data_IF_685153282756
#
_entry.id   IF_685153282756
#
_cell.length_a   1.000
_cell.length_b   1.000
_cell.length_c   1.000
_cell.angle_alpha   90.00
_cell.angle_beta   90.00
_cell.angle_gamma   90.00
#
_symmetry.space_group_name_H-M   'P 1'
#
loop_
_entity.id
_entity.type
_entity.pdbx_description
1 polymer ?
#
# COMPACT_ATOMS: atom_id res chain seq x y z
N UNK A 1 6.60 -18.58 18.11
CA UNK A 1 5.97 -18.20 16.32
C UNK A 1 6.40 -19.64 15.81
N UNK A 2 5.30 -20.62 15.48
CA UNK A 2 5.76 -21.50 14.38
C UNK A 2 6.31 -21.19 12.87
N UNK A 3 7.06 -21.00 12.68
CA UNK A 3 7.36 -20.19 11.20
C UNK A 3 8.27 -18.98 11.25
N UNK A 4 9.07 -18.82 12.23
CA UNK A 4 10.11 -17.96 12.14
C UNK A 4 11.72 -18.41 11.95
N UNK A 5 11.70 -17.67 10.70
CA UNK A 5 13.29 -17.66 9.93
C UNK A 5 13.86 -16.24 10.56
N UNK A 6 15.32 -16.50 10.44
CA UNK A 6 15.94 -15.29 10.59
C UNK A 6 16.50 -14.82 9.63
N UNK A 7 17.19 -13.48 9.77
CA UNK A 7 17.74 -12.56 8.17
C UNK A 7 19.22 -13.76 8.17
N UNK A 8 20.04 -13.79 6.66
CA UNK A 8 20.70 -14.74 6.41
C UNK A 8 20.69 -16.01 7.14
N UNK A 9 19.72 -17.00 7.31
CA UNK A 9 19.34 -18.29 7.92
C UNK A 9 18.90 -18.79 6.57
N UNK A 10 19.36 -20.42 6.64
CA UNK A 10 19.11 -21.31 6.00
C UNK A 10 17.50 -21.41 5.97
N UNK A 11 16.44 -21.54 5.44
CA UNK A 11 15.44 -22.02 5.08
C UNK A 11 15.29 -23.25 5.47
N UNK A 12 14.55 -24.58 6.44
CA UNK A 12 14.42 -25.47 6.36
C UNK A 12 13.57 -26.42 5.89
N UNK A 13 12.35 -25.41 5.57
CA UNK A 13 10.83 -25.96 4.90
C UNK A 13 11.22 -26.06 3.49
N UNK A 14 11.32 -27.31 3.00
CA UNK A 14 11.53 -27.93 2.11
C UNK A 14 10.48 -27.31 0.73
N UNK A 15 9.09 -26.97 1.16
CA UNK A 15 7.98 -27.24 0.29
C UNK A 15 8.40 -25.25 0.03
N UNK A 16 8.89 -24.63 0.98
CA UNK A 16 8.91 -23.51 0.74
C UNK A 16 10.14 -22.48 0.31
N UNK A 17 11.57 -23.67 0.80
CA UNK A 17 12.21 -23.78 -0.70
C UNK A 17 11.70 -23.57 -2.11
N UNK A 18 11.04 -24.89 -2.47
CA UNK A 18 11.12 -25.37 -3.47
C UNK A 18 9.99 -24.09 -4.34
N UNK A 19 9.33 -23.47 -3.46
CA UNK A 19 8.10 -22.15 -4.04
C UNK A 19 9.13 -21.44 -4.22
N UNK A 20 10.05 -20.84 -3.08
CA UNK A 20 11.01 -19.74 -3.36
C UNK A 20 11.47 -19.51 -4.85
N UNK A 21 12.33 -21.09 -4.98
CA UNK A 21 13.32 -21.12 -6.07
C UNK A 21 12.50 -21.30 -7.50
N UNK A 22 11.08 -21.41 -7.49
CA UNK A 22 10.31 -21.17 -8.71
C UNK A 22 9.41 -20.29 -8.70
N UNK A 23 9.71 -19.52 -7.63
CA UNK A 23 8.99 -17.86 -8.20
C UNK A 23 10.21 -16.94 -7.90
N UNK A 24 10.30 -16.45 -9.39
CA UNK A 24 11.07 -15.52 -10.24
C UNK A 24 11.07 -14.46 -9.13
N UNK A 25 9.99 -13.57 -8.86
CA UNK A 25 9.92 -12.50 -7.48
C UNK A 25 10.46 -12.42 -6.89
N UNK A 26 10.74 -13.60 -5.43
CA UNK A 26 11.27 -13.94 -4.80
C UNK A 26 12.81 -14.23 -5.02
N UNK A 27 13.29 -14.19 -6.01
CA UNK A 27 14.73 -14.35 -6.12
C UNK A 27 15.25 -13.44 -5.75
N UNK A 28 15.20 -11.84 -5.63
CA UNK A 28 16.23 -10.89 -4.99
C UNK A 28 16.41 -10.57 -3.70
N UNK A 29 15.46 -11.47 -3.02
CA UNK A 29 14.85 -11.86 -1.52
C UNK A 29 15.56 -12.56 -0.49
N UNK A 30 15.90 -13.57 -1.70
CA UNK A 30 17.04 -15.02 -1.15
C UNK A 30 18.05 -14.90 -1.68
N UNK A 31 19.08 -15.65 -0.95
CA UNK A 31 20.12 -16.23 -1.96
C UNK A 31 19.90 -17.59 -2.04
N UNK A 32 20.54 -18.29 -3.25
CA UNK A 32 20.34 -19.63 -3.57
C UNK A 32 21.87 -20.04 -3.10
N UNK A 33 22.37 -21.09 -2.17
CA UNK A 33 23.84 -21.26 -2.31
C UNK A 33 24.11 -22.65 -2.69
N UNK A 34 25.57 -23.06 -2.69
CA UNK A 34 25.51 -24.65 -4.12
C UNK A 34 24.36 -25.81 -2.89
N UNK A 35 24.19 -25.41 -1.55
CA UNK A 35 23.49 -26.68 -1.09
C UNK A 35 22.20 -26.37 -0.32
N UNK A 36 21.84 -24.53 -0.06
CA UNK A 36 21.37 -24.12 0.71
C UNK A 36 20.16 -22.81 0.24
N UNK A 37 19.14 -22.64 0.39
CA UNK A 37 18.48 -21.46 0.20
C UNK A 37 18.66 -20.17 1.43
N UNK A 38 18.88 -19.31 1.70
CA UNK A 38 19.01 -18.39 2.66
C UNK A 38 18.64 -17.27 2.31
N UNK A 39 18.34 -16.54 3.66
CA UNK A 39 17.28 -15.07 4.17
C UNK A 39 18.77 -14.52 3.49
N UNK A 40 18.08 -13.27 2.85
CA UNK A 40 19.05 -11.87 2.43
C UNK A 40 18.66 -11.28 4.24
N UNK A 41 19.30 -9.74 3.98
CA UNK A 41 18.76 -8.60 4.31
C UNK A 41 17.07 -8.44 4.47
N UNK A 42 16.35 -9.08 4.28
CA UNK A 42 14.61 -8.60 3.77
C UNK A 42 14.27 -9.15 5.34
N UNK A 43 13.11 -8.68 5.67
CA UNK A 43 12.74 -9.14 7.08
C UNK A 43 10.78 -8.77 6.67
N UNK A 44 10.01 -9.59 7.11
CA UNK A 44 8.80 -9.80 7.10
C UNK A 44 7.49 -10.94 7.12
N UNK A 45 6.89 -10.71 6.27
CA UNK A 45 5.92 -12.32 6.14
C UNK A 45 5.98 -12.61 4.86
N UNK A 46 5.79 -13.82 4.91
CA UNK A 46 6.06 -14.47 3.09
C UNK A 46 4.74 -15.65 3.46
N UNK A 47 3.64 -14.88 3.30
CA UNK A 47 1.97 -16.07 3.00
C UNK A 47 2.37 -17.06 2.18
N UNK A 48 2.42 -18.44 2.35
CA UNK A 48 2.45 -19.51 1.79
C UNK A 48 1.32 -20.84 1.89
N UNK A 49 0.65 -21.35 0.92
CA UNK A 49 -0.19 -22.31 1.11
C UNK A 49 -0.96 -21.66 2.67
N UNK A 50 -1.13 -20.70 2.47
CA UNK A 50 -2.34 -19.95 4.09
C UNK A 50 -1.59 -20.06 5.47
N UNK A 51 0.05 -20.10 5.25
CA UNK A 51 0.45 -20.44 6.26
C UNK A 51 1.59 -19.35 5.97
N UNK A 52 1.86 -18.27 7.43
CA UNK A 52 2.64 -17.63 7.22
C UNK A 52 4.01 -17.60 8.29
N UNK A 53 4.89 -17.39 7.41
CA UNK A 53 6.42 -17.06 7.45
C UNK A 53 6.94 -16.07 8.07
N UNK A 54 7.45 -15.96 8.72
CA UNK A 54 7.93 -14.87 9.79
C UNK A 54 9.61 -14.39 9.19
N UNK A 55 10.12 -13.64 8.37
CA UNK A 55 11.22 -13.74 8.47
C UNK A 55 11.50 -12.28 9.64
N UNK A 56 12.62 -12.60 10.66
CA UNK A 56 12.50 -11.54 11.63
C UNK A 56 14.44 -11.21 11.36
N UNK A 57 14.76 -9.87 12.03
CA UNK A 57 16.07 -9.47 12.36
C UNK A 57 16.24 -10.14 13.70
N UNK A 58 18.12 -10.33 13.19
CA UNK A 58 19.06 -10.84 14.49
C UNK A 58 18.91 -9.65 15.82
N UNK A 59 17.72 -9.28 16.50
CA UNK A 59 18.16 -7.43 17.28
C UNK A 59 18.05 -8.28 18.75
N UNK A 60 17.28 -9.57 19.33
CA UNK A 60 17.45 -9.74 20.52
C UNK A 60 17.82 -10.86 20.53
N UNK A 61 18.67 -12.03 20.48
CA UNK A 61 19.24 -13.23 20.64
C UNK A 61 18.08 -13.69 20.25
N UNK A 62 17.75 -14.09 19.27
CA UNK A 62 16.76 -15.41 19.18
C UNK A 62 14.93 -15.56 19.82
N UNK A 63 14.81 -13.89 20.36
CA UNK A 63 13.82 -14.06 21.25
C UNK A 63 12.88 -13.35 19.89
N UNK A 64 12.11 -14.34 19.53
CA UNK A 64 10.57 -14.13 18.31
C UNK A 64 10.26 -12.98 18.65
N UNK A 65 9.01 -13.17 19.46
CA UNK A 65 8.43 -11.81 20.63
C UNK A 65 8.96 -10.54 20.23
N UNK A 66 10.31 -10.36 21.44
CA UNK A 66 11.02 -9.20 21.00
C UNK A 66 11.65 -9.06 19.90
N UNK A 67 12.23 -10.21 19.18
CA UNK A 67 12.49 -9.21 17.72
C UNK A 67 11.48 -9.00 16.96
N UNK A 68 10.05 -9.66 16.60
CA UNK A 68 8.58 -8.80 16.14
C UNK A 68 8.22 -7.35 16.27
N UNK A 69 8.25 -6.72 17.84
CA UNK A 69 8.26 -6.21 18.41
C UNK A 69 9.09 -4.79 17.76
N UNK A 70 10.21 -5.63 18.12
CA UNK A 70 11.65 -4.24 17.59
C UNK A 70 11.40 -3.60 16.25
N UNK A 71 11.41 -4.79 15.20
CA UNK A 71 10.92 -4.65 13.72
C UNK A 71 9.52 -4.00 13.95
N UNK A 72 8.48 -3.93 13.99
CA UNK A 72 7.05 -2.83 14.00
C UNK A 72 7.57 -2.26 14.56
N UNK A 73 8.28 -1.70 16.00
CA UNK A 73 8.80 -0.19 16.35
C UNK A 73 9.38 0.31 15.17
N UNK A 74 10.59 0.13 14.69
CA UNK A 74 11.13 0.67 13.81
C UNK A 74 10.22 0.88 12.84
N UNK A 75 9.33 0.21 12.00
CA UNK A 75 8.84 0.31 10.68
C UNK A 75 7.72 1.53 11.76
N UNK A 76 7.42 1.41 12.06
CA UNK A 76 6.30 2.65 12.50
C UNK A 76 6.81 4.20 12.91
N UNK A 77 8.08 3.90 13.48
CA UNK A 77 8.84 4.99 13.63
C UNK A 77 9.84 5.53 12.79
N UNK A 78 10.11 4.46 11.72
CA UNK A 78 10.68 5.24 10.43
C UNK A 78 9.61 5.86 9.79
N UNK A 79 8.28 5.39 9.38
CA UNK A 79 7.51 5.80 8.47
C UNK A 79 6.60 6.48 8.90
N UNK A 80 6.65 7.34 10.20
CA UNK A 80 5.57 8.06 10.84
C UNK A 80 4.62 7.96 11.08
N UNK A 81 4.00 6.19 11.54
CA UNK A 81 3.07 6.17 11.37
C UNK A 81 2.39 6.05 12.81
N UNK A 82 1.65 7.18 13.15
CA UNK A 82 1.18 7.08 14.89
C UNK A 82 -0.07 5.95 14.58
N UNK A 83 0.01 5.27 15.68
CA UNK A 83 -1.07 4.20 16.23
C UNK A 83 -2.27 4.93 16.79
N UNK A 84 -3.18 4.85 15.81
CA UNK A 84 -4.21 5.42 16.17
C UNK A 84 -4.96 4.77 17.27
N UNK A 85 -4.68 4.00 17.93
CA UNK A 85 -5.73 3.56 19.27
C UNK A 85 -4.11 3.75 20.19
N UNK A 86 -3.85 4.29 21.31
CA UNK A 86 -3.19 3.95 22.38
C UNK A 86 -3.66 2.92 23.18
N UNK A 87 -5.08 2.65 23.37
CA UNK A 87 -5.30 1.83 24.18
C UNK A 87 -4.94 0.13 23.60
N UNK A 88 -4.77 -0.26 22.63
CA UNK A 88 -4.77 -1.86 22.18
C UNK A 88 -3.44 -1.72 22.09
N UNK A 89 -2.32 -2.93 23.25
CA UNK A 89 -0.73 -3.09 22.92
C UNK A 89 -0.82 -3.26 21.51
N UNK A 90 0.16 -3.31 20.62
CA UNK A 90 1.02 -3.86 19.59
C UNK A 90 0.58 -5.21 19.74
N UNK A 91 1.03 -5.45 20.73
CA UNK A 91 1.25 -7.43 21.53
C UNK A 91 0.21 -7.65 21.23
N UNK A 92 -1.15 -7.85 21.49
CA UNK A 92 -2.11 -7.92 21.46
C UNK A 92 -2.89 -8.14 19.95
N UNK A 93 -2.89 -7.36 19.02
CA UNK A 93 -3.25 -7.35 18.01
C UNK A 93 -2.33 -7.60 16.95
N UNK A 94 -0.99 -8.61 17.49
CA UNK A 94 -0.50 -8.78 16.69
C UNK A 94 -0.35 -10.92 16.88
N UNK A 95 -0.77 -10.77 18.20
CA UNK A 95 -1.12 -12.25 18.65
C UNK A 95 -2.35 -12.85 17.66
N UNK A 96 -3.13 -11.89 17.44
CA UNK A 96 -4.55 -12.38 16.46
C UNK A 96 -3.77 -12.03 15.16
N UNK A 97 -3.35 -11.22 14.52
CA UNK A 97 -3.39 -10.72 13.21
C UNK A 97 -1.71 -11.03 12.77
N UNK A 98 -1.35 -10.99 11.32
CA UNK A 98 -0.20 -10.48 10.68
C UNK A 98 0.37 -9.08 10.78
N UNK A 99 1.89 -9.13 10.32
CA UNK A 99 2.16 -7.86 10.21
C UNK A 99 1.33 -6.83 8.96
N UNK A 100 1.03 -7.74 7.82
CA UNK A 100 0.57 -7.01 7.09
C UNK A 100 -1.21 -6.60 7.48
N UNK A 101 -1.87 -7.25 7.78
CA UNK A 101 -2.98 -6.94 8.44
C UNK A 101 -3.17 -5.87 9.11
N UNK A 102 -2.19 -6.00 10.04
CA UNK A 102 -1.94 -4.72 10.85
C UNK A 102 -1.22 -3.38 10.73
N UNK A 103 -0.90 -3.46 9.47
CA UNK A 103 -0.71 -1.98 8.46
C UNK A 103 -2.02 -1.52 7.51
N UNK A 104 -2.18 -2.68 6.94
CA UNK A 104 -3.57 -2.43 6.42
C UNK A 104 -4.81 -2.08 7.00
N UNK A 105 -5.10 -2.41 8.58
CA UNK A 105 -6.01 -2.17 9.67
C UNK A 105 -6.00 -0.35 9.95
N UNK A 106 -4.31 0.16 10.08
CA UNK A 106 -3.88 1.56 10.66
C UNK A 106 -4.55 2.14 8.97
N UNK A 107 -3.77 2.13 8.24
CA UNK A 107 -4.36 2.50 6.68
C UNK A 107 -5.54 2.72 6.60
N UNK A 108 -6.48 1.30 6.61
CA UNK A 108 -8.27 1.72 6.18
C UNK A 108 -8.70 2.42 7.30
N UNK A 109 -8.38 2.40 9.29
CA UNK A 109 -8.74 3.33 9.90
C UNK A 109 -8.46 4.55 9.80
N UNK A 110 -7.19 4.99 9.32
CA UNK A 110 -6.97 6.40 8.87
C UNK A 110 -6.96 6.85 8.23
N UNK A 111 -7.92 6.26 6.98
CA UNK A 111 -7.66 6.74 5.45
C UNK A 111 -9.57 7.08 5.68
N UNK A 112 -10.50 5.78 6.54
CA UNK A 112 -11.97 6.52 6.57
C UNK A 112 -12.18 7.37 7.79
N UNK A 113 -11.26 7.84 8.40
CA UNK A 113 -11.27 9.19 9.51
C UNK A 113 -11.68 10.11 8.72
N UNK A 114 -10.23 10.41 8.05
CA UNK A 114 -10.72 11.50 6.45
C UNK A 114 -11.73 11.73 6.01
N UNK A 115 -11.78 10.35 5.38
CA UNK A 115 -12.98 10.11 4.29
C UNK A 115 -14.41 10.54 4.70
N UNK A 116 -14.37 10.11 6.26
CA UNK A 116 -15.29 10.68 7.11
C UNK A 116 -15.95 12.61 6.92
N UNK A 117 -14.86 13.18 6.88
CA UNK A 117 -14.68 14.47 6.48
C UNK A 117 -15.34 14.75 5.16
N UNK A 118 -15.58 14.24 4.52
CA UNK A 118 -15.86 14.16 2.71
C UNK A 118 -14.01 14.08 2.22
N UNK A 119 -14.67 13.56 1.30
CA UNK A 119 -13.73 13.35 -0.23
C UNK A 119 -12.99 14.33 -0.59
N UNK A 120 -11.87 14.55 -1.02
CA UNK A 120 -11.04 15.61 -1.42
C UNK A 120 -11.33 16.15 -2.81
N UNK A 121 -11.78 16.93 -3.00
CA UNK A 121 -12.37 17.46 -4.50
C UNK A 121 -10.91 18.94 -4.95
N UNK A 122 -11.37 18.52 -5.89
CA UNK A 122 -10.13 19.44 -6.82
C UNK A 122 -10.66 19.65 -8.58
N UNK A 123 -10.81 21.09 -8.87
CA UNK A 123 -11.34 21.30 -10.52
C UNK A 123 -10.36 20.96 -11.13
N UNK A 124 -10.65 19.86 -12.27
CA UNK A 124 -10.42 19.13 -13.55
C UNK A 124 -11.38 19.89 -14.70
N UNK A 125 -10.39 20.47 -15.27
CA UNK A 125 -10.37 20.62 -16.69
C UNK A 125 -10.73 19.84 -17.77
N UNK A 126 -11.75 19.53 -17.79
CA UNK A 126 -12.96 18.31 -19.36
C UNK A 126 -13.02 19.35 -20.51
N UNK A 127 -12.57 18.59 -21.39
CA UNK A 127 -13.61 18.93 -22.59
C UNK A 127 -14.78 17.92 -23.06
N UNK A 128 -15.56 18.51 -23.69
CA UNK A 128 -17.07 17.67 -23.74
C UNK A 128 -17.54 18.37 -25.28
N UNK A 129 -18.73 17.71 -25.78
CA UNK A 129 -19.52 18.15 -26.22
C UNK A 129 -20.99 17.82 -25.76
N UNK A 130 -21.12 19.26 -25.27
CA UNK A 130 -22.27 19.46 -24.64
C UNK A 130 -23.73 20.37 -25.44
N UNK A 131 -24.46 20.21 -24.99
CA UNK A 131 -26.36 20.83 -25.47
C UNK A 131 -26.00 22.21 -25.80
N UNK A 132 -25.54 22.57 -24.71
CA UNK A 132 -25.38 23.94 -24.27
C UNK A 132 -23.86 24.31 -24.17
N UNK A 133 -23.53 25.48 -24.36
CA UNK A 133 -22.08 26.16 -23.45
C UNK A 133 -22.20 26.18 -22.39
N UNK A 134 -20.86 25.58 -22.01
CA UNK A 134 -20.14 25.45 -20.94
C UNK A 134 -18.51 25.48 -20.66
N UNK A 135 -18.14 27.31 -20.24
CA UNK A 135 -16.87 27.40 -20.30
C UNK A 135 -16.58 27.97 -21.35
N UNK A 136 -15.58 27.33 -22.13
CA UNK A 136 -14.40 27.77 -23.30
C UNK A 136 -15.15 27.26 -24.53
N UNK A 137 -15.35 27.56 -25.60
CA UNK A 137 -15.82 27.26 -26.67
C UNK A 137 -15.00 26.78 -27.60
N UNK A 138 -14.27 25.59 -27.90
CA UNK A 138 -13.59 25.44 -28.84
C UNK A 138 -13.75 24.92 -30.25
N UNK A 139 -12.99 25.86 -30.98
CA UNK A 139 -13.80 26.53 -32.49
C UNK A 139 -13.28 24.74 -33.55
N UNK A 140 -12.18 24.58 -32.99
CA UNK A 140 -11.35 23.43 -33.99
C UNK A 140 -11.98 22.33 -33.94
N UNK A 141 -12.50 22.19 -32.55
CA UNK A 141 -13.09 21.13 -32.15
C UNK A 141 -14.65 20.69 -32.72
N UNK A 142 -14.95 22.14 -31.94
CA UNK A 142 -16.91 22.43 -33.13
C UNK A 142 -16.85 21.55 -34.52
N UNK A 143 -15.42 22.51 -35.17
CA UNK A 143 -15.86 22.90 -36.88
C UNK A 143 -15.87 21.00 -37.29
N UNK A 144 -14.95 20.42 -36.51
CA UNK A 144 -14.72 18.92 -36.39
C UNK A 144 -15.65 18.19 -36.16
N UNK A 145 -15.66 18.14 -35.47
CA UNK A 145 -17.33 17.11 -34.57
C UNK A 145 -18.69 17.59 -34.65
N UNK A 146 -18.96 19.08 -34.62
CA UNK A 146 -19.87 19.65 -35.06
C UNK A 146 -20.72 20.04 -36.12
N UNK A 147 -20.77 19.12 -37.14
CA UNK A 147 -21.16 19.08 -38.64
C UNK A 147 -22.93 19.86 -38.68
N UNK A 148 -23.52 19.11 -37.67
CA UNK A 148 -25.13 19.11 -37.01
C UNK A 148 -25.33 20.48 -36.36
N UNK A 149 -24.74 21.08 -35.63
CA UNK A 149 -24.67 22.50 -35.08
C UNK A 149 -25.79 21.71 -33.58
N UNK A 150 -25.77 20.72 -33.75
CA UNK A 150 -26.72 20.16 -32.40
C UNK A 150 -26.30 20.29 -31.22
N UNK A 151 -24.88 20.51 -31.27
CA UNK A 151 -23.46 20.43 -29.88
C UNK A 151 -22.61 21.33 -29.92
N UNK A 152 -22.09 21.83 -28.69
CA UNK A 152 -21.28 22.80 -28.57
C UNK A 152 -19.97 21.73 -27.88
N UNK A 153 -18.65 22.11 -28.68
CA UNK A 153 -17.84 21.47 -27.96
C UNK A 153 -16.90 22.41 -26.86
N UNK A 154 -16.94 22.50 -25.61
CA UNK A 154 -16.53 23.18 -24.81
C UNK A 154 -15.59 22.45 -23.70
N UNK A 155 -14.70 23.50 -23.18
CA UNK A 155 -13.99 23.76 -22.35
C UNK A 155 -14.48 23.62 -21.25
N UNK A 156 -14.36 23.22 -19.75
CA UNK A 156 -14.85 23.64 -18.56
C UNK A 156 -14.14 22.94 -17.06
N UNK A 157 -13.96 24.26 -16.19
CA UNK A 157 -13.42 23.07 -15.03
C UNK A 157 -14.65 22.49 -14.42
N UNK A 158 -14.62 21.65 -13.60
CA UNK A 158 -15.35 20.61 -12.41
C UNK A 158 -14.82 20.53 -11.48
N UNK A 159 -15.66 20.86 -10.15
CA UNK A 159 -15.04 20.30 -9.36
C UNK A 159 -15.76 19.07 -9.06
N UNK A 160 -14.49 18.26 -8.66
CA UNK A 160 -14.54 16.34 -8.99
C UNK A 160 -14.07 15.84 -7.49
N UNK A 161 -14.35 15.07 -7.73
CA UNK A 161 -13.99 13.61 -6.55
C UNK A 161 -13.27 12.51 -7.32
N UNK A 162 -13.26 12.61 -8.64
CA UNK A 162 -13.02 11.70 -9.68
C UNK A 162 -11.45 11.81 -9.99
N UNK A 163 -10.61 12.47 -8.77
CA UNK A 163 -8.99 12.73 -9.05
C UNK A 163 -8.06 11.59 -8.87
N UNK A 164 -6.96 11.93 -9.32
CA UNK A 164 -6.09 11.39 -8.98
C UNK A 164 -5.69 10.53 -7.51
N UNK A 165 -5.85 11.19 -6.19
CA UNK A 165 -5.55 11.09 -5.35
C UNK A 165 -6.56 9.97 -4.84
N UNK A 166 -7.75 10.37 -5.00
CA UNK A 166 -8.87 9.67 -4.80
C UNK A 166 -9.01 7.96 -5.64
N UNK A 167 -8.40 8.36 -6.61
CA UNK A 167 -8.28 7.10 -7.91
C UNK A 167 -6.97 6.13 -7.28
N UNK A 168 -6.15 6.62 -6.46
CA UNK A 168 -4.97 5.97 -5.84
C UNK A 168 -5.75 5.59 -4.60
N UNK A 169 -6.47 5.81 -4.00
CA UNK A 169 -6.81 5.11 -2.51
C UNK A 169 -7.58 4.10 -2.90
N UNK A 170 -8.72 4.49 -3.93
CA UNK A 170 -9.58 3.18 -4.31
C UNK A 170 -8.76 1.97 -5.22
N UNK A 171 -7.70 2.41 -5.91
CA UNK A 171 -6.82 1.06 -6.25
C UNK A 171 -6.25 0.20 -5.36
N UNK A 172 -6.04 1.45 -3.95
CA UNK A 172 -4.65 0.58 -2.95
C UNK A 172 -6.03 -0.40 -2.00
N UNK A 173 -7.04 0.14 -1.73
CA UNK A 173 -8.25 -0.50 -0.66
C UNK A 173 -8.58 -1.71 -1.90
N UNK A 174 -8.69 -1.61 -2.75
CA UNK A 174 -9.26 -2.76 -3.62
C UNK A 174 -8.01 -3.67 -4.11
N UNK A 175 -7.28 -3.20 -4.26
CA UNK A 175 -5.28 -4.37 -4.05
C UNK A 175 -5.94 -4.74 -2.52
N UNK A 176 -5.34 -4.54 -1.61
CA UNK A 176 -5.35 -4.81 -0.26
C UNK A 176 -6.61 -5.63 0.31
N UNK A 177 -7.75 -5.75 -0.53
CA UNK A 177 -8.87 -6.54 -0.04
C UNK A 177 -8.20 -8.10 -0.58
N UNK A 178 -7.68 -8.19 -1.57
CA UNK A 178 -6.97 -9.24 -1.99
C UNK A 178 -6.08 -10.59 -1.21
N UNK A 179 -5.39 -9.60 0.30
CA UNK A 179 -4.49 -10.32 0.69
C UNK A 179 -4.53 -10.58 1.97
N UNK A 180 -6.22 -9.49 2.65
CA UNK A 180 -6.35 -9.57 4.18
C UNK A 180 -7.43 -10.35 4.09
N UNK A 181 -7.60 -10.82 5.14
CA UNK A 181 -9.20 -11.79 5.96
C UNK A 181 -9.93 -11.22 6.40
N UNK A 182 -9.54 -10.03 7.04
CA UNK A 182 -10.51 -9.05 7.56
C UNK A 182 -10.63 -7.56 6.40
N UNK A 183 -11.47 -7.85 5.86
CA UNK A 183 -12.04 -7.01 4.70
C UNK A 183 -12.70 -5.44 5.67
N UNK A 184 -13.18 -5.27 6.54
CA UNK A 184 -14.81 -4.82 6.74
C UNK A 184 -14.36 -3.21 6.39
N UNK A 185 -12.98 -2.94 7.61
CA UNK A 185 -12.81 -1.39 7.03
C UNK A 185 -12.22 -1.21 5.66
N UNK A 186 -11.96 -1.80 4.84
CA UNK A 186 -11.69 -1.64 3.37
C UNK A 186 -12.49 -1.83 2.70
N UNK A 187 -13.65 -2.66 2.63
CA UNK A 187 -15.02 -2.21 2.09
C UNK A 187 -15.61 -0.91 2.49
N UNK A 188 -15.48 -0.70 3.63
CA UNK A 188 -16.11 0.72 4.34
C UNK A 188 -15.87 2.05 4.00
N UNK A 189 -14.16 1.73 3.04
CA UNK A 189 -13.66 3.24 2.57
C UNK A 189 -14.36 3.03 0.89
N UNK A 190 -14.22 1.41 0.33
CA UNK A 190 -14.64 1.52 -0.90
C UNK A 190 -15.72 2.01 -1.31
N UNK A 191 -16.85 1.93 -0.33
CA UNK A 191 -18.51 2.15 -0.36
C UNK A 191 -17.88 4.33 -0.52
N UNK A 192 -17.20 4.22 0.39
CA UNK A 192 -17.25 6.51 0.35
C UNK A 192 -16.59 6.27 -1.42
N UNK A 193 -16.03 5.99 -2.06
CA UNK A 193 -15.57 6.16 -3.33
C UNK A 193 -16.53 5.74 -4.78
N UNK A 194 -18.09 5.22 -4.35
CA UNK A 194 -19.18 4.93 -5.24
C UNK A 194 -18.74 6.06 -6.69
N UNK A 195 -18.66 7.37 -6.66
CA UNK A 195 -18.54 8.60 -7.65
C UNK A 195 -17.44 8.20 -8.22
N UNK A 196 -16.09 7.63 -7.55
CA UNK A 196 -14.78 7.56 -8.30
C UNK A 196 -14.03 6.35 -9.12
N UNK A 197 -13.84 7.02 -10.45
CA UNK A 197 -13.54 5.64 -11.37
C UNK A 197 -12.54 4.95 -10.59
N UNK A 198 -12.28 3.47 -11.12
CA UNK A 198 -11.10 2.72 -10.66
C UNK A 198 -10.69 2.71 -11.72
N UNK A 199 -9.06 3.10 -11.73
CA UNK A 199 -7.78 2.90 -13.10
C UNK A 199 -7.16 2.08 -12.29
N UNK A 200 -6.45 1.76 -12.62
CA UNK A 200 -4.84 0.82 -12.54
C UNK A 200 -4.10 2.06 -12.48
N UNK A 201 -3.25 2.02 -11.43
CA UNK A 201 -2.11 3.02 -10.81
C UNK A 201 -0.66 2.89 -10.79
N UNK A 202 0.00 3.78 -11.81
CA UNK A 202 1.08 3.43 -12.14
C UNK A 202 2.05 4.39 -10.44
N UNK A 203 2.84 3.10 -9.57
CA UNK A 203 3.14 3.88 -8.47
C UNK A 203 4.22 4.85 -8.44
N UNK A 204 5.26 5.19 -9.70
CA UNK A 204 5.68 6.14 -9.91
C UNK A 204 5.09 7.54 -9.90
N UNK A 205 4.21 7.81 -11.21
CA UNK A 205 3.15 8.79 -11.14
C UNK A 205 2.57 9.28 -10.14
N UNK A 206 2.46 8.53 -9.13
CA UNK A 206 1.78 8.74 -7.44
C UNK A 206 2.41 9.68 -6.41
N UNK A 207 3.49 8.74 -7.04
CA UNK A 207 4.92 9.66 -5.98
C UNK A 207 4.62 11.31 -6.45
N UNK A 208 4.40 11.38 -7.46
CA UNK A 208 4.62 13.26 -7.93
C UNK A 208 3.12 13.69 -7.36
N UNK A 209 2.67 13.26 -6.58
CA UNK A 209 1.00 14.33 -6.13
C UNK A 209 1.47 14.99 -5.35
N UNK A 210 1.40 16.24 -5.55
CA UNK A 210 1.68 17.34 -4.44
C UNK A 210 0.65 17.51 -3.46
N UNK A 211 1.43 17.63 -2.12
CA UNK A 211 0.35 18.04 -0.91
C UNK A 211 0.16 19.19 -0.91
N UNK A 212 -1.04 19.95 -0.23
CA UNK A 212 -1.28 21.47 -0.07
C UNK A 212 -2.29 21.62 1.17
N UNK A 213 -2.73 22.60 1.51
CA UNK A 213 -3.45 22.61 2.45
C UNK A 213 -5.54 21.94 2.19
N UNK A 214 -5.46 21.69 1.64
CA UNK A 214 -6.58 20.80 0.91
C UNK A 214 -6.72 19.46 0.93
N UNK A 215 -5.54 18.64 0.89
CA UNK A 215 -5.69 17.37 0.88
C UNK A 215 -4.20 16.68 1.64
N UNK A 216 -3.71 17.88 2.72
CA UNK A 216 -2.39 17.12 3.28
C UNK A 216 -3.31 16.40 4.43
N UNK A 217 -4.04 16.46 4.83
CA UNK A 217 -5.07 15.58 5.93
C UNK A 217 -4.45 13.98 5.11
N UNK A 218 -4.58 13.88 4.22
CA UNK A 218 -4.82 12.55 3.69
C UNK A 218 -3.13 11.76 3.56
N UNK A 219 -2.41 12.90 3.96
CA UNK A 219 -0.84 12.58 3.50
C UNK A 219 -0.53 11.57 4.49
N UNK A 220 -1.13 11.39 5.82
CA UNK A 220 -0.68 10.14 6.05
C UNK A 220 -0.84 8.19 5.65
N UNK A 221 -2.19 8.78 5.44
CA UNK A 221 -2.51 7.72 4.67
C UNK A 221 -2.09 7.03 3.39
N UNK A 222 -1.66 8.36 2.55
CA UNK A 222 -1.00 8.35 1.50
C UNK A 222 0.42 7.92 1.72
N UNK A 223 1.04 7.90 2.71
CA UNK A 223 1.97 7.37 2.65
C UNK A 223 2.19 5.55 3.23
N UNK A 224 1.36 5.42 3.87
CA UNK A 224 0.88 4.38 4.42
C UNK A 224 0.47 3.39 3.36
N UNK A 225 -0.18 3.93 2.50
CA UNK A 225 -0.21 3.26 1.03
C UNK A 225 0.90 3.07 0.36
N UNK A 226 1.22 4.07 -0.13
CA UNK A 226 2.40 3.77 -1.17
C UNK A 226 2.81 2.41 -0.04
N UNK A 227 3.63 2.53 0.79
CA UNK A 227 4.19 1.67 2.06
C UNK A 227 3.94 0.40 1.31
N UNK A 228 2.74 0.03 1.39
CA UNK A 228 2.12 -0.91 1.33
C UNK A 228 1.83 -1.65 -0.25
N UNK A 229 2.04 -1.11 -0.91
CA UNK A 229 1.94 -0.80 -2.23
C UNK A 229 3.20 -1.59 -2.40
N UNK A 230 4.29 -0.87 -2.43
CA UNK A 230 5.60 -0.79 -2.68
C UNK A 230 6.22 -2.30 -2.08
N UNK A 231 5.74 -2.59 -0.75
CA UNK A 231 6.53 -3.81 -0.24
C UNK A 231 5.38 -4.87 -0.32
N UNK A 232 4.71 -4.91 -0.58
CA UNK A 232 3.63 -6.13 -1.07
C UNK A 232 3.91 -6.92 -2.43
N UNK A 233 4.67 -8.18 -2.63
CA UNK A 233 4.98 -8.74 -3.67
C UNK A 233 3.42 -9.83 -3.81
N UNK A 234 2.64 -9.72 -4.80
CA UNK A 234 1.59 -10.61 -5.18
C UNK A 234 2.61 -11.98 -5.52
N UNK A 235 2.44 -13.20 -5.49
CA UNK A 235 2.74 -14.09 -5.35
C UNK A 235 1.54 -15.12 -6.65
N UNK A 236 1.58 -15.38 -7.56
CA UNK A 236 0.77 -15.96 -8.30
C UNK A 236 1.35 -17.64 -8.47
N UNK A 237 1.08 -18.75 -7.67
CA UNK A 237 1.07 -19.69 -7.68
C UNK A 237 -0.45 -20.49 -8.05
N UNK A 238 -0.92 -21.21 -9.51
CA UNK A 238 -1.88 -21.64 -9.48
C UNK A 238 -3.24 -22.26 -8.36
N UNK A 239 -4.07 -21.11 -8.25
CA UNK A 239 -5.08 -21.40 -7.67
C UNK A 239 -5.26 -20.76 -6.21
N UNK A 240 -3.80 -20.18 -5.77
CA UNK A 240 -3.66 -20.21 -4.25
C UNK A 240 -3.10 -18.61 -4.21
N UNK A 241 -3.62 -17.69 -3.20
CA UNK A 241 -2.89 -15.87 -3.21
C UNK A 241 -2.15 -16.03 -2.16
N UNK A 242 -0.95 -16.29 -2.63
CA UNK A 242 0.38 -16.05 -1.72
C UNK A 242 0.83 -15.14 -2.09
N UNK A 243 1.90 -14.23 -0.48
CA UNK A 243 2.15 -12.86 -0.84
C UNK A 243 3.48 -12.71 -0.52
N UNK A 244 3.90 -12.04 -0.62
CA UNK A 244 5.08 -11.65 0.35
C UNK A 244 5.36 -10.17 0.63
N UNK A 245 5.58 -9.82 1.96
CA UNK A 245 5.43 -8.58 2.45
C UNK A 245 7.07 -8.18 3.01
N UNK A 246 8.02 -7.24 2.13
CA UNK A 246 9.49 -7.69 2.94
C UNK A 246 9.92 -6.35 3.01
N UNK A 247 10.91 -6.13 3.96
CA UNK A 247 11.57 -4.90 3.73
C UNK A 247 12.97 -5.05 4.20
N UNK A 248 13.71 -4.26 3.63
CA UNK A 248 15.44 -4.21 3.49
C UNK A 248 15.44 -3.54 4.72
N UNK A 249 15.98 -4.42 5.55
CA UNK A 249 16.77 -3.76 6.98
C UNK A 249 17.77 -3.26 7.39
N UNK A 250 18.67 -2.38 5.87
CA UNK A 250 19.55 -2.04 6.13
C UNK A 250 19.31 -0.09 5.53
N UNK A 251 17.99 -0.54 4.64
CA UNK A 251 16.82 1.40 4.76
C UNK A 251 16.46 1.67 5.82
N UNK A 252 15.58 0.43 6.17
CA UNK A 252 14.78 0.76 7.71
C UNK A 252 15.51 1.14 8.49
N UNK A 253 16.54 0.34 8.70
CA UNK A 253 17.90 1.36 9.87
C UNK A 253 17.81 2.39 9.91
N UNK A 254 18.60 2.49 8.42
CA UNK A 254 19.23 3.94 8.22
C UNK A 254 17.94 5.20 8.04
N UNK A 255 16.89 5.03 7.72
CA UNK A 255 15.39 5.90 7.57
C UNK A 255 15.22 5.57 9.36
N UNK A 256 15.17 4.63 10.04
CA UNK A 256 14.83 5.04 11.69
C UNK A 256 16.14 5.62 12.29
N UNK A 257 17.26 6.03 12.00
CA UNK A 257 18.64 6.85 12.86
C UNK A 257 17.99 8.59 11.91
N UNK A 258 18.45 8.32 10.80
CA UNK A 258 17.59 9.42 10.62
C UNK A 258 17.00 10.27 10.88
N UNK A 259 15.60 9.19 11.25
CA UNK A 259 14.57 10.45 12.09
C UNK A 259 15.02 10.91 13.47
N UNK A 260 15.37 9.68 14.11
CA UNK A 260 15.82 9.80 15.76
C UNK A 260 16.87 10.62 15.36
N UNK A 261 18.08 10.84 15.14
CA UNK A 261 18.71 12.11 14.82
C UNK A 261 18.56 13.97 14.59
N UNK A 262 16.96 13.39 13.67
CA UNK A 262 16.33 15.00 13.44
C UNK A 262 15.35 15.38 14.61
N UNK A 263 15.47 14.35 15.80
CA UNK A 263 14.17 14.57 16.77
C UNK A 263 14.83 15.34 17.96
N UNK A 264 16.61 14.80 17.77
CA UNK A 264 17.57 14.94 18.86
C UNK A 264 17.77 16.81 18.66
#
# INVERSE_FOLDING_TARGET
>A
MQNTIYEYESISNEELKNHIINTTELHKYFTLDWKDLKTNQYCGILNFNDQDFYILPKIANHNDEKNLNIFIYMLMYAYDVKLLNENTSLSENLKSNNILEVFVQMFANGLLQELKKGLYKEYLTKQDNLPVLKGKYLINENLKYNFTKNKIYCEYDEFSENNSLNQFFLYTVKYLQKFVKDKKLLKQCELVFDEVEYKQVDINRVETINFNRLNVRFKISFEIALLLLKQSIPLFNQDKKSFAFLFDMNVLFEKFIARMVKEL
#
